data_IF_143554467956
#
_entry.id   IF_143554467956
#
_cell.length_a   1.000
_cell.length_b   1.000
_cell.length_c   1.000
_cell.angle_alpha   90.00
_cell.angle_beta   90.00
_cell.angle_gamma   90.00
#
_symmetry.space_group_name_H-M   'P 1'
#
loop_
_entity.id
_entity.type
_entity.pdbx_description
1 polymer ?
#
# COMPACT_ATOMS: atom_id res chain seq x y z
N UNK A 1 -10.47 36.10 4.82
CA UNK A 1 -11.18 34.90 4.60
C UNK A 1 -10.32 34.06 3.62
N UNK A 2 -9.73 33.94 2.56
CA UNK A 2 -9.57 33.47 1.95
C UNK A 2 -7.70 32.69 2.64
N UNK A 3 -7.44 34.14 3.27
CA UNK A 3 -6.02 33.72 3.85
C UNK A 3 -6.03 32.57 4.62
N UNK A 4 -7.21 32.55 5.58
CA UNK A 4 -7.79 31.87 6.52
C UNK A 4 -7.30 30.41 6.40
N UNK A 5 -8.08 30.09 4.79
CA UNK A 5 -8.44 28.71 4.48
C UNK A 5 -7.00 28.09 4.43
N UNK A 6 -5.63 28.45 3.24
CA UNK A 6 -4.43 27.88 3.53
C UNK A 6 -4.03 27.80 4.99
N UNK A 7 -4.01 28.54 5.92
CA UNK A 7 -3.46 28.29 7.18
C UNK A 7 -4.17 26.80 7.41
N UNK A 8 -5.46 26.79 7.44
CA UNK A 8 -6.08 26.07 7.71
C UNK A 8 -5.37 24.70 7.42
N UNK A 9 -5.15 24.73 6.05
CA UNK A 9 -4.39 23.27 5.43
C UNK A 9 -3.55 23.19 5.97
N UNK A 10 -2.93 24.41 6.03
CA UNK A 10 -1.45 23.79 6.56
C UNK A 10 -0.90 23.22 7.73
N UNK A 11 -2.02 23.61 8.95
CA UNK A 11 -2.28 23.03 9.81
C UNK A 11 -2.83 21.59 9.96
N UNK A 12 -3.34 21.17 8.62
CA UNK A 12 -3.80 19.77 8.59
C UNK A 12 -2.44 18.78 8.11
N UNK A 13 -1.82 19.67 7.72
CA UNK A 13 -0.70 19.11 6.97
C UNK A 13 0.50 19.08 8.01
N UNK A 14 0.22 19.93 8.64
CA UNK A 14 0.98 19.16 9.93
C UNK A 14 0.83 17.93 10.86
N UNK A 15 -0.23 18.35 10.80
CA UNK A 15 -1.21 17.16 11.75
C UNK A 15 -0.99 16.16 11.11
N UNK A 16 -1.20 15.60 9.57
CA UNK A 16 -0.70 14.40 9.05
C UNK A 16 0.45 14.29 9.24
N UNK A 17 1.75 15.12 9.25
CA UNK A 17 2.73 14.43 9.24
C UNK A 17 3.07 13.54 10.49
N UNK A 18 3.17 14.77 11.56
CA UNK A 18 3.60 13.75 13.11
C UNK A 18 2.38 12.74 12.68
N UNK A 19 1.26 12.71 12.39
CA UNK A 19 0.53 11.60 12.73
C UNK A 19 1.12 10.62 11.74
N UNK A 20 1.31 10.85 10.44
CA UNK A 20 2.14 9.93 9.42
C UNK A 20 3.18 9.13 9.95
N UNK A 21 3.42 10.07 10.64
CA UNK A 21 5.02 9.72 11.68
C UNK A 21 4.80 8.67 12.78
N UNK A 22 3.14 8.73 12.81
CA UNK A 22 2.44 7.72 13.33
C UNK A 22 2.06 6.74 12.78
N UNK A 23 2.40 6.49 11.85
CA UNK A 23 2.37 5.61 11.27
C UNK A 23 3.44 4.41 11.74
N UNK A 24 3.78 5.38 12.61
CA UNK A 24 5.08 4.60 13.43
C UNK A 24 4.49 3.25 13.94
N UNK A 25 3.38 3.41 14.50
CA UNK A 25 2.65 1.68 14.81
C UNK A 25 2.91 0.90 13.60
N UNK A 26 3.15 1.22 12.47
CA UNK A 26 3.67 1.06 11.56
C UNK A 26 5.16 0.29 11.62
N UNK A 27 6.08 1.00 12.81
CA UNK A 27 7.36 0.71 12.67
C UNK A 27 7.23 -1.03 13.77
N UNK A 28 6.61 -0.58 14.58
CA UNK A 28 6.49 -1.45 15.07
C UNK A 28 6.51 -2.87 14.39
N UNK A 29 5.25 -2.93 13.21
CA UNK A 29 5.11 -3.95 12.31
C UNK A 29 6.66 -3.65 11.57
N UNK A 30 7.08 -2.69 11.76
CA UNK A 30 8.38 -2.34 10.67
C UNK A 30 9.47 -3.77 10.76
N UNK A 31 9.68 -4.22 11.86
CA UNK A 31 10.15 -5.20 12.35
C UNK A 31 9.99 -6.44 11.84
N UNK A 32 8.31 -6.48 11.82
CA UNK A 32 8.05 -7.86 11.19
C UNK A 32 7.76 -7.78 9.85
N UNK A 33 7.93 -6.53 9.09
CA UNK A 33 7.91 -6.46 8.04
C UNK A 33 9.34 -7.08 7.52
N UNK A 34 10.02 -7.04 8.00
CA UNK A 34 11.41 -7.54 8.15
C UNK A 34 11.57 -8.73 7.55
N UNK A 35 10.63 -9.31 8.30
CA UNK A 35 10.75 -11.00 8.00
C UNK A 35 9.58 -11.77 7.22
N UNK A 36 8.64 -10.63 6.48
CA UNK A 36 7.51 -11.10 5.91
C UNK A 36 8.59 -11.61 4.51
N UNK A 37 7.67 -12.48 4.57
CA UNK A 37 8.13 -13.45 2.61
C UNK A 37 7.29 -12.18 1.72
N UNK A 38 7.55 -12.40 0.58
CA UNK A 38 7.16 -11.81 -0.79
C UNK A 38 5.57 -11.43 -0.50
N UNK A 39 4.84 -12.64 -0.33
CA UNK A 39 3.52 -12.71 -0.34
C UNK A 39 2.82 -12.18 0.42
N UNK A 40 3.51 -11.74 2.07
CA UNK A 40 2.39 -10.79 2.81
C UNK A 40 2.93 -9.64 2.66
N UNK A 41 4.09 -8.90 1.86
CA UNK A 41 4.52 -7.82 1.33
C UNK A 41 3.38 -7.45 0.26
N UNK A 42 2.99 -8.43 -0.54
CA UNK A 42 2.04 -7.97 -1.32
C UNK A 42 0.87 -7.46 -1.02
N UNK A 43 0.78 -8.71 0.18
CA UNK A 43 -0.73 -8.60 0.70
C UNK A 43 -0.75 -7.30 1.14
N UNK A 44 -0.04 -6.37 2.32
CA UNK A 44 -0.07 -5.40 2.72
C UNK A 44 -0.09 -4.12 1.62
N UNK A 45 0.46 -4.46 0.48
CA UNK A 45 0.94 -3.43 -0.65
C UNK A 45 -1.17 -3.30 -1.19
N UNK A 46 -1.82 -4.35 -1.67
CA UNK A 46 -2.74 -4.69 -1.56
C UNK A 46 -4.04 -3.61 -0.75
N UNK A 47 -3.78 -3.98 0.40
CA UNK A 47 -4.92 -3.50 1.48
C UNK A 47 -4.67 -2.18 0.80
N UNK A 48 -3.16 -1.65 0.92
CA UNK A 48 -3.18 -0.27 0.87
C UNK A 48 -3.48 0.28 -0.53
N UNK A 49 -3.21 -0.05 -1.40
CA UNK A 49 -3.68 0.14 -2.76
C UNK A 49 -4.83 0.16 -2.77
N UNK A 50 -6.18 -0.80 -2.22
CA UNK A 50 -7.56 -0.51 -2.22
C UNK A 50 -8.22 0.95 -0.97
N UNK A 51 -7.24 1.01 -0.46
CA UNK A 51 -7.60 2.39 0.44
C UNK A 51 -8.04 3.46 -0.43
N UNK A 52 -6.24 3.63 -0.80
CA UNK A 52 -6.44 4.98 -1.75
C UNK A 52 -7.32 4.11 -2.81
N UNK A 53 -7.67 3.56 -3.70
CA UNK A 53 -8.71 3.83 -4.27
C UNK A 53 -10.09 4.17 -4.04
N UNK A 54 -10.38 3.71 -2.53
CA UNK A 54 -11.61 4.60 -2.03
C UNK A 54 -11.50 5.79 -1.79
N UNK A 55 -10.35 6.80 -1.80
CA UNK A 55 -9.94 7.97 -1.69
C UNK A 55 -10.04 8.92 -3.03
N UNK A 56 -9.92 7.63 -4.34
CA UNK A 56 -10.01 8.28 -5.33
C UNK A 56 -8.25 8.61 -5.68
N UNK A 57 -7.23 8.49 -5.15
CA UNK A 57 -5.83 8.42 -5.14
C UNK A 57 -5.59 7.01 -6.56
N UNK A 58 -6.04 7.19 -7.65
CA UNK A 58 -6.12 6.02 -8.49
C UNK A 58 -4.47 6.04 -9.00
N UNK A 59 -3.40 7.13 -9.45
CA UNK A 59 -2.37 6.98 -9.79
C UNK A 59 -1.76 5.75 -8.50
N UNK A 60 -1.96 6.24 -7.20
CA UNK A 60 -1.31 6.04 -6.39
C UNK A 60 -1.34 4.59 -6.10
N UNK A 61 -2.71 4.20 -6.23
CA UNK A 61 -3.34 2.82 -5.75
C UNK A 61 -2.27 1.62 -6.60
N UNK A 62 -2.26 2.33 -8.52
CA UNK A 62 -1.61 1.26 -9.38
C UNK A 62 -0.28 1.61 -9.17
N UNK A 63 -0.04 2.41 -8.43
CA UNK A 63 1.51 2.30 -8.42
C UNK A 63 1.93 0.94 -6.89
N UNK A 64 0.83 0.82 -6.29
CA UNK A 64 0.88 -0.07 -4.62
C UNK A 64 0.31 -1.45 -5.52
N UNK A 65 -0.08 -1.45 -6.67
CA UNK A 65 -0.32 -2.87 -6.94
C UNK A 65 0.23 -3.00 -7.90
N UNK A 66 1.41 -2.14 -8.62
CA UNK A 66 2.15 -2.86 -8.99
C UNK A 66 3.67 -3.46 -8.36
N UNK A 67 3.74 -2.65 -7.49
CA UNK A 67 4.66 -3.17 -6.62
C UNK A 67 3.76 -4.67 -5.89
N UNK A 68 2.83 -5.07 -5.61
CA UNK A 68 2.56 -5.68 -5.40
C UNK A 68 2.44 -6.95 -6.18
N UNK A 69 2.12 -6.81 -7.34
CA UNK A 69 1.96 -7.41 -8.41
C UNK A 69 3.58 -8.32 -8.60
N UNK A 70 4.30 -7.35 -8.36
CA UNK A 70 5.82 -7.80 -8.42
C UNK A 70 6.44 -8.32 -7.25
N UNK A 71 6.10 -8.69 -6.08
CA UNK A 71 6.16 -9.18 -5.27
C UNK A 71 5.35 -10.76 -5.13
N UNK A 72 4.53 -10.89 -6.00
CA UNK A 72 3.30 -12.03 -5.82
C UNK A 72 4.19 -12.68 -6.98
N UNK A 73 4.91 -12.39 -8.15
CA UNK A 73 5.53 -13.28 -8.97
C UNK A 73 6.78 -13.65 -8.09
N UNK A 74 7.98 -12.68 -7.41
CA UNK A 74 8.46 -13.47 -6.93
C UNK A 74 8.23 -14.57 -5.89
N UNK A 75 7.17 -14.51 -4.97
CA UNK A 75 6.59 -15.30 -4.70
C UNK A 75 6.11 -16.85 -5.07
N UNK A 76 5.43 -16.24 -6.65
CA UNK A 76 4.93 -17.22 -7.01
C UNK A 76 6.32 -18.06 -7.98
N UNK A 77 7.73 -17.61 -7.86
CA UNK A 77 8.96 -18.49 -8.37
C UNK A 77 8.92 -19.26 -7.20
N UNK A 78 8.81 -18.95 -6.16
CA UNK A 78 9.31 -19.71 -4.80
C UNK A 78 8.33 -20.59 -4.60
N UNK A 79 7.38 -20.51 -4.81
CA UNK A 79 6.17 -21.63 -3.99
C UNK A 79 5.24 -21.52 -5.28
N UNK A 80 5.35 -22.37 -6.35
CA UNK A 80 4.44 -22.38 -7.71
C UNK A 80 3.20 -23.05 -7.22
N UNK A 81 1.89 -22.58 -7.94
CA UNK A 81 1.48 -22.96 -8.10
C UNK A 81 -0.06 -23.16 -6.73
N UNK A 82 0.37 -22.30 -5.67
CA UNK A 82 0.04 -21.34 -4.66
C UNK A 82 -1.27 -21.08 -5.10
N UNK A 83 -2.30 -21.36 -4.63
CA UNK A 83 -3.44 -20.96 -4.92
C UNK A 83 -4.00 -19.35 -4.63
N UNK A 84 -3.46 -19.02 -3.70
CA UNK A 84 -3.52 -18.13 -2.86
C UNK A 84 -2.89 -16.54 -3.74
N UNK A 85 -1.83 -17.21 -3.86
CA UNK A 85 -0.54 -16.78 -4.68
C UNK A 85 -1.36 -16.15 -6.29
N UNK A 86 -1.76 -16.66 -6.63
CA UNK A 86 -2.27 -17.06 -7.91
C UNK A 86 -3.96 -16.46 -7.68
N UNK A 87 -4.35 -16.33 -7.19
CA UNK A 87 -5.61 -15.10 -6.80
C UNK A 87 -5.49 -13.68 -6.92
N UNK A 88 -4.34 -13.90 -5.80
CA UNK A 88 -3.80 -12.29 -5.89
C UNK A 88 -2.93 -11.95 -6.77
N UNK A 89 -2.36 -12.61 -7.82
CA UNK A 89 -1.64 -12.78 -8.90
C UNK A 89 -3.01 -11.99 -10.14
N UNK A 90 -4.05 -12.55 -9.86
CA UNK A 90 -5.06 -12.47 -11.05
C UNK A 90 -5.57 -11.05 -10.78
N UNK A 91 -5.69 -10.71 -9.05
CA UNK A 91 -6.48 -9.83 -9.17
C UNK A 91 -5.60 -8.23 -9.46
N UNK A 92 -4.23 -8.49 -9.30
CA UNK A 92 -3.30 -7.61 -9.39
C UNK A 92 -2.94 -6.63 -10.67
N UNK A 93 -3.33 -8.35 -11.76
CA UNK A 93 -2.82 -8.33 -12.85
C UNK A 93 -4.06 -7.22 -13.60
N UNK A 94 -5.74 -7.90 -12.74
CA UNK A 94 -6.71 -6.70 -13.31
C UNK A 94 -6.93 -5.66 -13.11
N UNK A 95 -6.10 -5.47 -11.81
CA UNK A 95 -6.50 -3.83 -11.86
C UNK A 95 -5.21 -2.98 -12.33
N UNK A 96 -4.20 -3.85 -12.91
CA UNK A 96 -3.25 -2.79 -13.72
C UNK A 96 -3.59 -2.69 -15.17
N UNK A 97 -5.04 -3.56 -15.67
CA UNK A 97 -5.35 -3.14 -16.56
C UNK A 97 -5.21 -3.95 -18.05
#
# INVERSE_FOLDING_TARGET
MKKLIPLLILLFFINNNSFAAGSGGDDGSGKLIGKLNEYQRAIKLVKSAKKLEKKGKLEKAKKKYQKANDYLHEANKKDPLKPDILNYLGFTTRKLG
#
